data_IF_690840246828
#
_entry.id   IF_690840246828
#
_cell.length_a   1.000
_cell.length_b   1.000
_cell.length_c   1.000
_cell.angle_alpha   90.00
_cell.angle_beta   90.00
_cell.angle_gamma   90.00
#
_symmetry.space_group_name_H-M   'P 1'
#
loop_
_entity.id
_entity.type
_entity.pdbx_description
1 polymer ?
#
# COMPACT_ATOMS: atom_id res chain seq x y z
N UNK A 1 67.56 -54.31 -29.00
CA UNK A 1 67.51 -53.31 -28.12
C UNK A 1 66.64 -52.11 -28.63
N UNK A 2 65.91 -51.52 -28.17
CA UNK A 2 64.76 -51.27 -27.08
C UNK A 2 63.57 -50.50 -27.18
N UNK A 3 62.56 -51.46 -26.70
CA UNK A 3 61.21 -50.45 -26.05
C UNK A 3 61.14 -49.38 -26.51
N UNK A 4 59.73 -49.20 -27.57
CA UNK A 4 58.51 -49.15 -26.94
C UNK A 4 58.12 -47.76 -26.48
N UNK A 5 57.35 -46.66 -26.52
CA UNK A 5 56.39 -46.01 -26.25
C UNK A 5 54.98 -45.40 -26.71
N UNK A 6 54.30 -45.44 -26.79
CA UNK A 6 53.36 -45.04 -27.80
C UNK A 6 52.52 -42.87 -27.12
N UNK A 7 52.99 -42.20 -27.69
CA UNK A 7 51.68 -41.45 -26.86
C UNK A 7 51.11 -40.32 -27.95
N UNK A 8 49.91 -41.02 -28.13
CA UNK A 8 48.91 -39.90 -28.95
C UNK A 8 48.53 -38.98 -28.28
N UNK A 9 49.07 -37.66 -28.43
CA UNK A 9 49.17 -36.30 -27.85
C UNK A 9 48.15 -35.35 -28.62
N UNK A 10 46.70 -36.10 -28.76
CA UNK A 10 45.80 -35.03 -28.97
C UNK A 10 46.00 -33.69 -28.24
N UNK A 11 46.86 -32.56 -29.21
CA UNK A 11 46.33 -31.51 -28.40
C UNK A 11 45.27 -30.55 -29.09
N UNK A 12 43.56 -31.22 -28.26
CA UNK A 12 42.75 -30.24 -27.76
C UNK A 12 42.95 -28.75 -27.62
N UNK A 13 43.35 -28.06 -28.47
CA UNK A 13 43.10 -26.24 -28.50
C UNK A 13 41.16 -26.12 -27.44
N UNK A 14 41.61 -26.33 -26.05
CA UNK A 14 40.35 -25.58 -25.56
C UNK A 14 41.18 -24.77 -26.23
N UNK A 15 39.51 -24.34 -26.61
CA UNK A 15 38.75 -22.82 -26.96
C UNK A 15 38.30 -22.51 -25.84
N UNK A 16 39.16 -22.40 -24.53
CA UNK A 16 38.48 -21.76 -23.60
C UNK A 16 37.78 -20.64 -24.04
N UNK A 17 36.15 -20.61 -23.88
CA UNK A 17 35.45 -19.81 -24.10
C UNK A 17 35.75 -18.77 -23.00
N UNK A 18 36.26 -17.87 -23.34
CA UNK A 18 35.65 -16.42 -22.43
C UNK A 18 34.46 -15.81 -22.40
N UNK A 19 33.99 -16.93 -21.37
CA UNK A 19 32.84 -16.43 -21.12
C UNK A 19 32.94 -14.65 -20.19
N UNK A 20 32.65 -13.89 -21.41
CA UNK A 20 33.12 -12.52 -20.84
C UNK A 20 32.42 -12.39 -19.08
N UNK A 21 32.81 -11.89 -18.21
CA UNK A 21 32.23 -11.43 -16.62
C UNK A 21 30.97 -11.18 -16.90
N UNK A 22 30.19 -11.50 -16.72
CA UNK A 22 28.41 -11.20 -16.30
C UNK A 22 28.71 -10.02 -15.08
N UNK A 23 28.26 -8.99 -15.56
CA UNK A 23 28.36 -8.05 -14.99
C UNK A 23 26.61 -7.98 -14.06
N UNK A 24 26.78 -8.28 -12.64
CA UNK A 24 25.81 -8.27 -11.76
C UNK A 24 25.28 -7.41 -10.67
N UNK A 25 23.87 -6.60 -10.74
CA UNK A 25 23.81 -5.60 -10.17
C UNK A 25 22.64 -5.81 -9.16
N UNK A 26 22.80 -5.37 -7.99
CA UNK A 26 21.54 -5.43 -6.59
C UNK A 26 20.43 -4.58 -6.94
N UNK A 27 19.56 -4.94 -6.76
CA UNK A 27 18.11 -4.69 -6.41
C UNK A 27 18.07 -4.31 -5.01
N UNK A 28 17.24 -3.13 -4.22
CA UNK A 28 16.40 -3.51 -3.12
C UNK A 28 15.09 -2.72 -2.94
N UNK A 29 14.71 -3.10 -2.26
CA UNK A 29 13.07 -2.89 -2.43
C UNK A 29 12.37 -2.36 -1.06
N UNK A 30 11.79 -1.26 -0.65
CA UNK A 30 10.93 -0.97 0.89
C UNK A 30 10.02 -0.14 0.44
N UNK A 31 9.28 -0.44 1.08
CA UNK A 31 7.78 0.34 1.87
C UNK A 31 7.62 1.47 2.66
N UNK A 32 7.01 2.85 2.27
CA UNK A 32 6.95 3.84 2.96
C UNK A 32 5.80 4.29 3.19
N UNK A 33 5.30 4.10 4.28
CA UNK A 33 5.27 3.58 5.27
C UNK A 33 5.50 2.03 5.43
N UNK A 34 6.36 1.26 6.30
CA UNK A 34 6.74 0.10 6.22
C UNK A 34 4.99 -1.05 6.20
N UNK A 35 4.03 0.04 7.53
CA UNK A 35 3.15 -0.11 7.43
C UNK A 35 2.31 -0.03 6.11
N UNK A 36 2.72 0.56 5.22
CA UNK A 36 1.24 0.61 4.22
C UNK A 36 1.57 -0.34 3.56
N UNK A 37 2.23 -1.34 2.83
CA UNK A 37 2.07 -2.65 2.67
C UNK A 37 3.78 -3.18 1.88
N UNK A 38 3.94 -4.17 1.24
CA UNK A 38 5.01 -4.58 1.06
C UNK A 38 5.07 -4.52 -0.31
N UNK A 39 6.90 -4.79 -0.42
CA UNK A 39 7.27 -4.78 -2.29
C UNK A 39 7.90 -6.20 -2.19
N UNK A 40 7.72 -6.73 -3.79
CA UNK A 40 9.00 -8.07 -3.80
C UNK A 40 9.43 -7.48 -5.57
N UNK A 41 10.68 -8.34 -5.60
CA UNK A 41 11.19 -8.71 -4.33
C UNK A 41 11.68 -7.49 -3.44
N UNK A 42 11.98 -8.04 -2.17
CA UNK A 42 12.76 -7.22 -1.31
C UNK A 42 14.28 -7.03 -1.53
N UNK A 43 14.92 -7.89 -1.75
CA UNK A 43 16.22 -7.37 -2.56
C UNK A 43 16.51 -8.87 -3.79
N UNK A 44 17.44 -8.36 -4.43
CA UNK A 44 17.71 -9.79 -5.55
C UNK A 44 19.27 -9.10 -6.23
N UNK A 45 19.58 -10.18 -6.63
CA UNK A 45 20.74 -9.67 -7.65
C UNK A 45 20.55 -9.99 -9.14
N UNK A 46 20.93 -9.08 -10.05
CA UNK A 46 20.48 -9.57 -11.21
C UNK A 46 21.40 -9.25 -12.67
N UNK A 47 21.33 -9.83 -13.76
CA UNK A 47 22.56 -9.60 -14.71
C UNK A 47 22.23 -7.90 -15.52
N UNK A 48 23.25 -8.02 -15.94
CA UNK A 48 23.29 -6.51 -17.02
C UNK A 48 22.18 -6.63 -18.22
N UNK A 49 21.68 -5.63 -17.90
CA UNK A 49 20.38 -5.54 -18.95
C UNK A 49 19.14 -6.16 -18.40
N UNK A 50 18.92 -7.12 -17.55
CA UNK A 50 17.97 -8.09 -17.28
C UNK A 50 16.76 -7.21 -17.06
N UNK A 51 15.61 -7.21 -17.18
CA UNK A 51 14.66 -6.64 -16.97
C UNK A 51 13.84 -6.88 -15.53
N UNK A 52 13.60 -6.82 -14.73
CA UNK A 52 13.51 -6.83 -13.27
C UNK A 52 11.60 -6.64 -13.14
N UNK A 53 10.52 -7.24 -12.58
CA UNK A 53 9.11 -6.70 -12.46
C UNK A 53 9.44 -6.44 -10.91
N UNK A 54 8.64 -5.45 -10.54
CA UNK A 54 8.76 -5.13 -9.18
C UNK A 54 7.16 -4.94 -8.57
N UNK A 55 6.24 -5.45 -7.97
CA UNK A 55 5.46 -5.26 -7.18
C UNK A 55 4.82 -5.08 -5.82
N UNK A 56 4.33 -3.65 -5.86
CA UNK A 56 4.07 -3.59 -4.49
C UNK A 56 2.50 -4.07 -3.85
N UNK A 57 2.39 -4.73 -2.99
CA UNK A 57 1.05 -5.19 -2.36
C UNK A 57 0.47 -3.84 -1.10
N UNK A 58 -0.42 -3.11 -1.58
CA UNK A 58 -0.95 -2.24 -0.21
C UNK A 58 -1.52 -3.25 0.40
N UNK A 59 -1.23 -2.95 2.20
CA UNK A 59 -2.02 -3.28 3.08
C UNK A 59 -3.41 -2.93 3.17
N UNK A 60 -4.54 -3.74 3.71
CA UNK A 60 -6.11 -2.78 4.00
C UNK A 60 -5.78 -1.45 4.54
N UNK A 61 -6.47 -0.70 4.16
CA UNK A 61 -6.50 0.76 4.26
C UNK A 61 -5.54 1.53 3.64
N UNK A 62 -4.64 1.01 2.76
CA UNK A 62 -3.42 1.78 2.22
C UNK A 62 -3.70 1.61 0.67
N UNK A 63 -3.13 2.23 -0.01
CA UNK A 63 -3.06 2.56 -1.17
C UNK A 63 -1.60 2.91 -2.09
N UNK A 64 -0.87 2.49 -3.32
CA UNK A 64 0.27 3.01 -3.86
C UNK A 64 0.00 4.06 -4.11
N UNK A 65 0.26 5.34 -3.89
CA UNK A 65 0.37 6.30 -4.25
C UNK A 65 1.80 6.62 -5.60
N UNK A 66 2.83 6.81 -5.44
CA UNK A 66 3.96 6.25 -6.65
C UNK A 66 5.18 5.62 -6.16
N UNK A 67 5.80 5.51 -6.90
CA UNK A 67 7.57 4.86 -7.10
C UNK A 67 8.06 5.89 -6.67
N UNK A 68 9.31 5.62 -5.95
CA UNK A 68 10.47 6.25 -5.69
C UNK A 68 11.54 5.32 -6.46
N UNK A 69 12.58 5.95 -7.40
CA UNK A 69 13.27 5.44 -8.40
C UNK A 69 12.85 4.48 -9.37
N UNK A 70 12.02 4.34 -9.76
CA UNK A 70 11.40 3.85 -10.49
C UNK A 70 10.09 5.07 -11.56
N UNK A 71 9.72 4.57 -12.54
CA UNK A 71 8.21 4.98 -13.02
C UNK A 71 7.32 4.16 -13.29
N UNK A 72 6.14 4.54 -12.82
CA UNK A 72 4.60 4.55 -12.88
C UNK A 72 3.58 4.90 -11.76
N UNK A 73 2.85 4.22 -12.02
CA UNK A 73 1.26 4.74 -11.07
C UNK A 73 0.68 2.84 -10.88
N UNK A 74 0.80 2.08 -11.06
CA UNK A 74 0.20 0.56 -11.16
C UNK A 74 1.39 0.17 -9.86
N UNK A 75 0.22 -0.44 -9.34
CA UNK A 75 0.94 -1.59 -8.41
C UNK A 75 2.30 -2.57 -9.02
N UNK A 76 2.51 -2.48 -9.94
CA UNK A 76 4.08 -3.03 -10.96
C UNK A 76 4.27 -2.14 -11.20
N UNK A 77 5.43 -2.29 -11.15
CA UNK A 77 6.91 -1.37 -12.37
C UNK A 77 8.05 -2.39 -12.80
N UNK A 78 8.55 -1.93 -13.57
CA UNK A 78 9.63 -2.49 -14.51
C UNK A 78 11.06 -1.92 -14.16
N UNK A 79 11.92 -2.30 -14.40
CA UNK A 79 13.22 -1.68 -14.32
C UNK A 79 14.26 -2.50 -15.40
N UNK A 80 14.96 -2.02 -15.27
CA UNK A 80 16.47 -2.65 -16.15
C UNK A 80 17.40 -2.53 -15.37
N UNK A 81 17.96 -3.70 -14.91
CA UNK A 81 19.46 -3.67 -13.93
C UNK A 81 20.61 -3.14 -15.24
N UNK A 82 21.22 -1.93 -15.21
CA UNK A 82 22.29 -1.72 -15.51
C UNK A 82 23.24 -0.76 -14.43
N UNK A 83 22.85 -0.21 -13.14
CA UNK A 83 23.42 -0.20 -11.94
C UNK A 83 22.75 -0.69 -10.45
N UNK A 84 23.71 -1.05 -9.89
CA UNK A 84 22.32 -0.90 -8.26
C UNK A 84 21.05 -0.30 -8.25
N UNK A 85 20.55 -0.74 -7.89
CA UNK A 85 18.68 0.10 -7.98
C UNK A 85 17.83 0.01 -6.54
N UNK A 86 18.05 1.39 -5.98
CA UNK A 86 16.80 1.29 -4.95
C UNK A 86 15.43 1.86 -4.78
N UNK A 87 14.56 0.98 -5.18
CA UNK A 87 12.92 1.37 -4.81
C UNK A 87 12.08 1.38 -4.05
N UNK A 88 11.50 2.73 -3.92
CA UNK A 88 10.68 2.71 -2.85
C UNK A 88 9.30 2.45 -3.37
N UNK A 89 8.28 1.70 -2.78
CA UNK A 89 6.79 1.87 -2.80
C UNK A 89 6.28 3.17 -1.76
N UNK A 90 5.87 4.06 -2.32
CA UNK A 90 5.15 5.57 -1.03
C UNK A 90 3.62 5.00 -1.14
N UNK A 91 2.92 4.67 -0.19
CA UNK A 91 1.75 4.06 0.27
C UNK A 91 1.26 5.44 1.05
N UNK A 92 -0.26 5.65 0.85
CA UNK A 92 -0.64 6.25 1.65
C UNK A 92 -2.14 6.05 2.21
N UNK A 93 -2.87 6.41 3.28
CA UNK A 93 -3.98 5.74 3.79
C UNK A 93 -4.90 6.40 2.89
N UNK A 94 -5.86 5.51 2.56
CA UNK A 94 -6.74 6.03 2.41
C UNK A 94 -7.69 6.59 2.72
N UNK A 95 -8.59 8.04 2.56
CA UNK A 95 -9.46 8.90 3.85
C UNK A 95 -11.07 8.49 2.64
N UNK A 96 -11.68 8.85 3.69
CA UNK A 96 -13.07 9.18 3.50
C UNK A 96 -13.95 9.95 4.34
N UNK A 97 -15.26 10.38 3.19
CA UNK A 97 -15.47 11.54 3.63
C UNK A 97 -16.79 11.19 4.62
N UNK A 98 -16.96 11.69 5.70
CA UNK A 98 -18.69 12.00 6.90
C UNK A 98 -19.42 13.24 5.59
N UNK A 99 -20.44 13.03 5.68
CA UNK A 99 -21.35 13.93 5.62
C UNK A 99 -22.79 13.60 6.83
N UNK A 100 -23.01 14.74 7.88
CA UNK A 100 -23.62 15.02 8.56
C UNK A 100 -24.99 15.97 8.05
N UNK A 101 -26.12 15.17 7.73
CA UNK A 101 -27.29 16.26 7.66
C UNK A 101 -28.70 16.16 8.88
N UNK A 102 -28.83 17.53 9.34
CA UNK A 102 -29.84 17.88 10.50
C UNK A 102 -31.21 17.81 9.71
N UNK A 103 -32.31 16.92 10.03
CA UNK A 103 -34.13 17.72 9.97
C UNK A 103 -34.33 17.67 11.40
N UNK A 104 -35.05 19.22 11.80
CA UNK A 104 -35.41 19.72 12.68
C UNK A 104 -34.29 20.38 13.39
N UNK A 105 -34.50 20.57 14.73
CA UNK A 105 -34.11 21.98 15.67
C UNK A 105 -33.13 20.55 16.61
N UNK A 106 -31.67 20.32 16.25
CA UNK A 106 -30.79 19.93 17.15
C UNK A 106 -29.26 20.19 16.35
N UNK A 107 -28.67 19.99 17.08
CA UNK A 107 -27.07 19.61 16.75
C UNK A 107 -26.58 18.15 16.59
N UNK A 108 -25.69 17.86 15.96
CA UNK A 108 -24.66 16.56 16.17
C UNK A 108 -23.10 16.81 16.49
N UNK A 109 -22.86 16.46 17.52
CA UNK A 109 -21.21 16.69 17.86
C UNK A 109 -20.98 15.15 17.47
N UNK A 110 -18.94 15.13 16.40
CA UNK A 110 -18.82 14.28 16.50
C UNK A 110 -17.35 13.92 17.08
N UNK A 111 -17.32 13.14 17.97
CA UNK A 111 -15.72 12.63 18.29
C UNK A 111 -15.25 11.46 18.07
N UNK A 112 -14.00 11.58 17.57
CA UNK A 112 -13.41 10.33 16.95
C UNK A 112 -12.74 9.74 18.07
N UNK A 113 -13.39 8.31 18.24
CA UNK A 113 -12.92 7.65 19.52
C UNK A 113 -11.93 6.79 18.77
N UNK A 114 -11.52 6.51 18.02
CA UNK A 114 -10.16 5.51 17.23
C UNK A 114 -9.57 6.42 16.08
N UNK A 115 -8.93 7.35 16.10
CA UNK A 115 -8.34 7.50 15.15
C UNK A 115 -7.52 6.58 14.06
N UNK A 116 -7.21 6.08 13.08
CA UNK A 116 -6.33 5.75 12.56
C UNK A 116 -4.79 6.38 12.41
N UNK A 117 -4.71 7.31 13.16
CA UNK A 117 -3.22 8.44 13.35
C UNK A 117 -3.78 9.67 12.15
N UNK A 118 -3.91 10.58 13.06
CA UNK A 118 -4.31 11.94 12.53
C UNK A 118 -5.09 12.34 11.32
N UNK A 119 -6.19 13.42 12.29
CA UNK A 119 -7.13 14.38 11.72
C UNK A 119 -7.72 14.60 10.07
N UNK A 120 -7.84 13.04 9.80
CA UNK A 120 -8.99 12.74 8.65
C UNK A 120 -9.45 11.29 9.01
N UNK A 121 -10.48 10.94 8.35
CA UNK A 121 -11.19 9.71 8.36
C UNK A 121 -10.29 8.75 7.51
N UNK A 122 -9.16 8.26 7.76
CA UNK A 122 -8.51 6.94 7.49
C UNK A 122 -9.52 5.96 7.41
N UNK A 123 -9.34 5.33 6.36
CA UNK A 123 -9.98 3.59 6.22
C UNK A 123 -10.01 3.26 7.53
N UNK A 124 -11.22 2.68 8.12
CA UNK A 124 -11.31 2.36 9.42
C UNK A 124 -11.41 3.15 10.92
N UNK A 125 -11.93 4.04 10.75
CA UNK A 125 -11.67 5.20 11.59
C UNK A 125 -12.74 5.02 12.37
N UNK A 126 -12.71 4.76 13.65
CA UNK A 126 -14.49 5.06 14.70
C UNK A 126 -14.24 5.92 15.17
N UNK A 127 -15.72 6.63 14.80
CA UNK A 127 -16.45 7.79 15.45
C UNK A 127 -17.51 7.08 16.54
N UNK A 128 -17.48 8.49 17.26
CA UNK A 128 -19.16 8.45 17.72
C UNK A 128 -19.55 10.18 17.51
N UNK A 129 -21.04 9.83 16.58
CA UNK A 129 -22.32 10.84 16.81
C UNK A 129 -23.02 10.73 18.00
N UNK A 130 -23.09 12.10 18.15
CA UNK A 130 -23.66 12.36 19.20
C UNK A 130 -25.23 13.58 18.97
N UNK A 131 -25.98 13.07 18.94
CA UNK A 131 -27.40 14.28 18.33
C UNK A 131 -27.76 15.01 19.97
N UNK A 132 -28.13 15.80 20.07
CA UNK A 132 -28.69 16.77 20.90
C UNK A 132 -29.53 17.71 20.44
N UNK A 133 -30.72 17.38 20.82
CA UNK A 133 -32.00 18.48 20.71
C UNK A 133 -32.10 19.15 21.04
N UNK A 134 -32.37 21.00 20.36
CA UNK A 134 -32.62 22.10 21.19
C UNK A 134 -33.81 21.83 21.87
N UNK A 135 -33.93 22.78 22.48
CA UNK A 135 -34.95 23.17 23.59
C UNK A 135 -36.36 23.00 22.93
N UNK A 136 -37.47 22.16 23.51
CA UNK A 136 -38.88 21.57 22.87
C UNK A 136 -38.67 20.69 21.98
N UNK A 137 -37.64 20.10 21.47
CA UNK A 137 -37.48 19.11 20.73
C UNK A 137 -36.69 18.14 20.56
N UNK A 138 -36.76 16.80 20.38
CA UNK A 138 -36.55 15.16 20.40
C UNK A 138 -35.74 14.80 19.77
N UNK A 139 -34.98 13.80 19.99
CA UNK A 139 -33.92 13.32 18.45
C UNK A 139 -35.19 11.82 18.69
N UNK A 140 -35.15 11.41 17.44
CA UNK A 140 -36.32 10.38 16.94
C UNK A 140 -35.27 9.32 16.38
N UNK A 141 -34.30 9.90 15.51
CA UNK A 141 -33.30 8.29 15.04
C UNK A 141 -32.40 9.29 14.18
N UNK A 142 -31.32 7.99 13.83
CA UNK A 142 -30.50 8.50 12.94
C UNK A 142 -30.97 7.67 11.55
N UNK A 143 -30.65 8.19 10.35
CA UNK A 143 -31.24 7.46 9.08
C UNK A 143 -29.62 7.83 8.06
N UNK A 144 -29.70 6.66 7.04
CA UNK A 144 -28.69 6.49 5.59
C UNK A 144 -27.53 5.36 6.58
N UNK A 145 -26.20 5.84 6.67
CA UNK A 145 -25.18 5.15 6.75
C UNK A 145 -25.17 4.39 8.46
N UNK A 146 -26.24 5.43 9.20
CA UNK A 146 -26.15 4.82 10.80
C UNK A 146 -27.93 4.81 10.81
N UNK A 147 -28.50 3.93 11.41
CA UNK A 147 -29.31 3.55 11.74
C UNK A 147 -29.60 3.59 12.98
N UNK A 148 -30.90 3.57 13.52
CA UNK A 148 -31.73 3.61 14.84
C UNK A 148 -31.87 4.34 15.78
N UNK A 149 -32.21 4.38 17.16
CA UNK A 149 -32.55 5.81 17.98
C UNK A 149 -31.56 5.68 19.25
N UNK A 150 -30.38 4.73 18.90
CA UNK A 150 -29.51 4.51 19.95
C UNK A 150 -28.27 6.19 19.51
N UNK A 151 -28.31 6.82 20.78
CA UNK A 151 -27.43 8.47 21.25
C UNK A 151 -26.86 8.26 22.59
N UNK A 152 -25.76 8.22 22.40
CA UNK A 152 -24.63 8.21 21.33
C UNK A 152 -24.88 7.04 20.61
N UNK A 153 -24.32 7.32 19.54
CA UNK A 153 -23.90 5.73 18.65
C UNK A 153 -22.46 5.85 17.56
N UNK A 154 -21.78 4.81 17.87
CA UNK A 154 -20.46 4.16 16.93
C UNK A 154 -20.81 3.76 15.46
N UNK A 155 -19.85 4.40 14.77
CA UNK A 155 -19.68 3.96 13.59
C UNK A 155 -18.42 3.76 12.80
N UNK A 156 -18.38 2.84 12.13
CA UNK A 156 -16.66 2.29 11.81
C UNK A 156 -16.86 3.13 10.37
N UNK A 157 -15.86 4.08 10.03
CA UNK A 157 -15.81 4.69 8.69
C UNK A 157 -14.89 4.33 7.74
N UNK A 158 -14.89 3.17 6.81
CA UNK A 158 -14.38 2.42 5.77
C UNK A 158 -14.75 2.51 4.21
N UNK A 159 -15.84 3.81 3.98
CA UNK A 159 -16.19 4.64 2.39
C UNK A 159 -16.49 5.61 3.08
N UNK A 160 -17.10 6.21 2.06
CA UNK A 160 -17.50 7.65 2.18
C UNK A 160 -18.97 7.24 3.07
N UNK A 161 -19.85 8.16 3.85
CA UNK A 161 -20.86 8.36 4.98
C UNK A 161 -21.63 8.87 4.67
N UNK A 162 -23.02 8.33 4.67
CA UNK A 162 -23.84 9.94 4.92
C UNK A 162 -24.52 9.79 6.31
N UNK A 163 -24.88 10.54 7.04
CA UNK A 163 -25.83 10.48 8.28
C UNK A 163 -26.25 10.89 8.22
N UNK A 164 -28.11 11.08 8.89
CA UNK A 164 -29.09 12.17 9.00
C UNK A 164 -29.59 11.60 10.32
N UNK A 165 -29.46 13.02 11.25
CA UNK A 165 -30.38 13.02 12.38
C UNK A 165 -31.39 13.44 12.29
N UNK A 166 -32.86 12.99 12.52
CA UNK A 166 -33.77 13.73 12.62
C UNK A 166 -34.70 14.10 14.82
N UNK A 167 -34.90 15.38 14.20
CA UNK A 167 -35.68 15.61 15.62
C UNK A 167 -36.75 16.34 15.00
N UNK A 168 -37.68 16.27 16.12
CA UNK A 168 -38.85 16.42 16.04
C UNK A 168 -39.40 17.48 17.43
#
# INVERSE_FOLDING_TARGET
MLKHFLKLILFFLIVHSCSGESMIFTLKTSAIPELGGSVSPRIGEFEDGQKVVVRATPNKGYVLESWSGATGKSDTTSVIMNSDLEIVANFIKVKHNLTVYIIGKGTVKEDIIKSGTTNSYKDQTIIELTATPSSGSKFVQWKGDMLGTTNPQQMVINKAKTVTAVFE
#
